data_IF_858972928732
#
_entry.id   IF_858972928732
#
_cell.length_a   1.000
_cell.length_b   1.000
_cell.length_c   1.000
_cell.angle_alpha   90.00
_cell.angle_beta   90.00
_cell.angle_gamma   90.00
#
_symmetry.space_group_name_H-M   'P 1'
#
loop_
_entity.id
_entity.type
_entity.pdbx_description
1 polymer ?
#
# COMPACT_ATOMS: atom_id res chain seq x y z
N UNK A 1 -23.10 33.42 -21.15
CA UNK A 1 -22.63 32.18 -20.19
C UNK A 1 -23.92 31.64 -19.72
N UNK A 2 -24.67 31.04 -20.62
CA UNK A 2 -25.92 29.98 -20.12
C UNK A 2 -25.87 29.50 -19.09
N UNK A 3 -26.73 29.93 -18.05
CA UNK A 3 -26.25 29.66 -16.28
C UNK A 3 -27.04 27.94 -16.46
N UNK A 4 -26.63 27.52 -17.48
CA UNK A 4 -26.91 26.08 -16.99
C UNK A 4 -26.30 25.22 -16.86
N UNK A 5 -26.42 23.92 -15.34
CA UNK A 5 -25.35 23.42 -14.35
C UNK A 5 -25.15 22.58 -15.03
N UNK A 6 -24.38 21.69 -16.27
CA UNK A 6 -24.47 20.68 -16.75
C UNK A 6 -23.19 20.18 -16.44
N UNK A 7 -23.03 18.91 -15.74
CA UNK A 7 -22.27 17.99 -15.02
C UNK A 7 -21.16 17.40 -16.07
N UNK A 8 -20.19 17.88 -16.30
CA UNK A 8 -19.11 17.43 -16.82
C UNK A 8 -18.22 16.30 -16.49
N UNK A 9 -17.43 15.34 -17.21
CA UNK A 9 -16.69 14.79 -16.44
C UNK A 9 -15.69 14.43 -16.85
N UNK A 10 -14.67 14.73 -15.87
CA UNK A 10 -13.17 14.78 -15.61
C UNK A 10 -12.76 13.69 -15.87
N UNK A 11 -11.59 12.84 -16.64
CA UNK A 11 -10.60 11.79 -16.39
C UNK A 11 -9.33 12.24 -15.96
N UNK A 12 -8.92 11.68 -15.16
CA UNK A 12 -7.83 11.63 -14.59
C UNK A 12 -6.60 10.55 -15.12
N UNK A 13 -5.32 10.74 -15.72
CA UNK A 13 -4.95 10.46 -16.71
C UNK A 13 -3.56 9.99 -15.94
N UNK A 14 -2.78 8.86 -15.43
CA UNK A 14 -1.57 8.65 -14.94
C UNK A 14 -0.58 7.89 -15.54
N UNK A 15 0.14 8.68 -15.63
CA UNK A 15 1.18 8.13 -16.89
C UNK A 15 2.91 7.77 -16.31
N UNK A 16 3.13 6.28 -16.04
CA UNK A 16 4.17 6.14 -15.49
C UNK A 16 5.56 6.72 -16.16
N UNK A 17 6.14 7.69 -16.03
CA UNK A 17 7.01 8.11 -16.89
C UNK A 17 8.10 7.56 -17.20
N UNK A 18 8.53 5.41 -16.84
CA UNK A 18 9.31 4.62 -16.62
C UNK A 18 9.28 3.73 -17.64
N UNK A 19 7.81 4.16 -18.23
CA UNK A 19 7.19 2.85 -19.08
C UNK A 19 6.94 3.93 -20.39
N UNK A 20 7.91 4.11 -20.85
CA UNK A 20 8.41 4.99 -22.19
C UNK A 20 8.35 3.78 -23.43
N UNK A 21 7.81 3.91 -24.82
CA UNK A 21 7.94 3.08 -25.80
C UNK A 21 9.01 3.54 -26.31
N UNK A 22 9.89 4.28 -26.35
CA UNK A 22 10.85 4.82 -26.87
C UNK A 22 12.18 5.87 -26.45
N UNK A 23 12.77 5.12 -26.05
CA UNK A 23 14.33 6.42 -25.99
C UNK A 23 15.08 6.77 -27.12
N UNK A 24 15.14 7.95 -26.92
CA UNK A 24 15.85 9.01 -28.03
C UNK A 24 17.38 9.48 -27.78
N UNK A 25 18.70 9.08 -28.09
CA UNK A 25 19.53 9.82 -27.86
C UNK A 25 20.44 9.10 -26.26
N UNK A 26 21.61 9.96 -25.94
CA UNK A 26 21.92 9.59 -24.76
C UNK A 26 20.96 9.79 -23.62
N UNK A 27 19.87 9.74 -23.41
CA UNK A 27 19.22 10.03 -21.99
C UNK A 27 19.43 8.71 -20.99
N UNK A 28 19.61 8.77 -19.68
CA UNK A 28 20.09 7.81 -19.03
C UNK A 28 19.13 7.93 -17.93
N UNK A 29 18.46 8.85 -16.99
CA UNK A 29 17.61 9.60 -16.09
C UNK A 29 16.46 10.32 -16.74
N UNK A 30 15.66 10.24 -15.39
CA UNK A 30 15.03 11.78 -15.72
C UNK A 30 15.16 12.89 -14.37
N UNK A 31 16.86 12.91 -14.15
CA UNK A 31 16.73 13.83 -12.98
C UNK A 31 16.50 15.55 -13.62
N UNK A 32 17.06 15.64 -15.32
CA UNK A 32 17.12 16.90 -15.27
C UNK A 32 16.06 17.14 -16.67
N UNK A 33 14.97 17.13 -15.87
CA UNK A 33 14.22 17.46 -17.67
C UNK A 33 13.84 18.79 -17.96
N UNK A 34 14.19 19.62 -19.13
CA UNK A 34 14.26 20.78 -19.39
C UNK A 34 12.79 21.12 -20.26
N UNK A 35 12.14 20.21 -20.67
CA UNK A 35 11.11 20.95 -21.42
C UNK A 35 10.17 19.15 -21.12
N UNK A 36 8.95 19.21 -21.59
CA UNK A 36 7.76 18.49 -21.51
C UNK A 36 6.70 18.83 -22.83
N UNK A 37 6.89 17.75 -23.60
CA UNK A 37 6.12 18.10 -24.53
C UNK A 37 4.72 17.10 -24.78
N UNK A 38 3.43 17.13 -24.98
CA UNK A 38 2.51 16.71 -24.91
C UNK A 38 1.67 16.64 -26.76
N UNK A 39 1.20 15.92 -27.38
CA UNK A 39 0.76 16.32 -28.80
C UNK A 39 -0.48 14.94 -28.71
N UNK A 40 -1.29 15.33 -29.36
CA UNK A 40 -2.35 14.21 -30.11
C UNK A 40 -2.62 14.43 -31.23
N UNK A 41 -2.93 12.78 -31.91
CA UNK A 41 -3.38 12.83 -32.77
C UNK A 41 -4.28 11.74 -33.46
N UNK A 42 -4.60 11.66 -34.39
CA UNK A 42 -5.80 10.23 -35.26
C UNK A 42 -6.83 11.11 -35.10
N UNK A 43 -7.68 12.31 -34.49
CA UNK A 43 -8.36 12.70 -34.58
C UNK A 43 -9.56 12.85 -35.94
N UNK A 44 -10.60 12.27 -36.23
CA UNK A 44 -11.38 12.34 -37.25
C UNK A 44 -12.59 13.29 -37.26
N UNK A 45 -12.44 13.73 -36.14
CA UNK A 45 -13.34 15.04 -36.32
C UNK A 45 -13.11 16.53 -35.59
N UNK A 46 -13.47 17.49 -35.87
CA UNK A 46 -13.12 18.67 -34.35
C UNK A 46 -13.39 18.28 -33.16
N UNK A 47 -12.15 18.56 -32.37
CA UNK A 47 -12.43 18.30 -31.27
C UNK A 47 -12.28 19.21 -30.37
N UNK A 48 -12.80 19.35 -29.01
CA UNK A 48 -12.47 20.51 -28.20
C UNK A 48 -12.06 19.68 -27.21
N UNK A 49 -10.74 19.73 -26.11
CA UNK A 49 -10.09 19.34 -25.41
C UNK A 49 -9.98 20.12 -24.35
N UNK A 50 -10.40 20.23 -22.90
CA UNK A 50 -9.98 20.93 -22.00
C UNK A 50 -9.45 20.30 -20.96
N UNK A 51 -8.05 20.92 -20.43
CA UNK A 51 -6.86 20.11 -19.60
C UNK A 51 -6.70 21.22 -18.34
N UNK A 52 -6.83 20.59 -17.27
CA UNK A 52 -7.32 21.19 -16.02
C UNK A 52 -6.24 21.15 -15.42
N UNK A 53 -5.16 19.93 -14.98
CA UNK A 53 -3.83 19.79 -14.18
C UNK A 53 -2.74 19.02 -15.11
N UNK A 54 -1.88 19.21 -14.87
CA UNK A 54 -0.41 19.04 -15.67
C UNK A 54 0.93 18.91 -14.39
N UNK A 55 0.71 17.32 -13.73
CA UNK A 55 1.51 17.47 -12.68
C UNK A 55 3.01 16.33 -12.87
N UNK A 56 3.98 16.39 -12.33
CA UNK A 56 4.90 15.33 -12.18
C UNK A 56 4.76 15.09 -10.61
N UNK A 57 3.87 14.00 -10.33
CA UNK A 57 4.21 13.09 -9.08
C UNK A 57 5.10 12.21 -8.55
N UNK A 58 6.15 12.58 -7.53
CA UNK A 58 7.26 11.70 -7.31
C UNK A 58 6.76 10.71 -5.83
N UNK A 59 6.50 9.56 -6.63
CA UNK A 59 6.10 8.80 -5.38
C UNK A 59 7.30 7.95 -4.54
N UNK A 60 7.49 8.45 -3.60
CA UNK A 60 8.85 7.28 -2.21
C UNK A 60 8.73 5.62 -2.37
N UNK A 61 7.33 5.43 -2.87
CA UNK A 61 7.02 4.00 -3.07
C UNK A 61 7.15 2.97 -4.19
N UNK A 62 8.31 1.82 -4.70
CA UNK A 62 8.30 1.92 -5.38
C UNK A 62 7.99 0.39 -5.78
N UNK A 63 7.38 -0.01 -6.81
CA UNK A 63 6.79 -1.44 -6.66
C UNK A 63 7.81 -2.61 -6.88
N UNK A 64 7.92 -3.47 -6.37
CA UNK A 64 8.84 -4.48 -6.29
C UNK A 64 8.44 -5.41 -7.37
N UNK A 65 9.09 -5.78 -8.34
CA UNK A 65 8.91 -6.58 -9.49
C UNK A 65 9.89 -8.00 -9.63
N UNK A 66 10.08 -8.67 -8.08
CA UNK A 66 10.88 -10.12 -8.16
C UNK A 66 9.42 -10.48 -7.31
N UNK A 67 9.93 -12.01 -7.63
CA UNK A 67 9.15 -13.16 -6.61
C UNK A 67 9.54 -12.77 -5.20
N UNK A 68 8.62 -12.33 -4.31
CA UNK A 68 8.72 -12.35 -2.65
C UNK A 68 9.41 -13.88 -1.97
N UNK A 69 9.42 -14.82 -2.68
CA UNK A 69 9.79 -16.03 -2.08
C UNK A 69 11.27 -16.46 -2.48
N UNK A 70 11.28 -15.50 -4.06
CA UNK A 70 12.49 -15.76 -4.73
C UNK A 70 12.89 -15.13 -5.54
N UNK A 71 13.73 -13.86 -4.94
CA UNK A 71 14.03 -12.44 -5.39
C UNK A 71 14.74 -12.46 -6.62
N UNK A 72 15.71 -13.71 -6.91
CA UNK A 72 16.35 -13.60 -8.01
C UNK A 72 15.80 -14.11 -9.49
N UNK A 73 14.85 -13.97 -9.47
CA UNK A 73 13.39 -14.62 -10.63
C UNK A 73 12.59 -13.67 -10.82
N UNK A 74 11.98 -13.09 -11.64
CA UNK A 74 10.36 -12.78 -11.77
C UNK A 74 9.32 -13.17 -10.98
N UNK A 75 8.07 -12.74 -10.66
CA UNK A 75 7.57 -13.38 -9.88
C UNK A 75 6.70 -14.25 -10.98
N UNK A 76 6.02 -15.73 -10.48
CA UNK A 76 6.10 -16.76 -10.62
C UNK A 76 4.24 -16.96 -11.49
N UNK A 77 3.60 -15.71 -11.20
CA UNK A 77 2.46 -15.68 -11.41
C UNK A 77 2.12 -14.29 -12.73
N UNK A 78 1.00 -13.99 -13.49
CA UNK A 78 1.29 -13.40 -14.12
C UNK A 78 0.12 -12.20 -13.48
N UNK A 79 -0.24 -12.48 -12.17
CA UNK A 79 -0.72 -11.51 -11.21
C UNK A 79 0.22 -9.93 -11.33
N UNK A 80 -1.01 -8.90 -11.35
CA UNK A 80 -0.33 -7.32 -11.67
C UNK A 80 -0.31 -6.72 -10.28
N UNK A 81 0.29 -6.09 -10.01
CA UNK A 81 -0.28 -4.60 -9.05
C UNK A 81 -0.23 -3.26 -9.99
N UNK A 82 -0.96 -2.42 -9.31
CA UNK A 82 -0.85 -0.82 -10.03
C UNK A 82 -1.09 -0.34 -8.62
N UNK A 83 0.06 0.71 -8.48
CA UNK A 83 0.04 1.35 -7.41
C UNK A 83 -0.39 2.80 -8.08
N UNK A 84 -1.10 3.58 -6.93
CA UNK A 84 -1.81 4.98 -7.08
C UNK A 84 -2.12 5.61 -5.98
N UNK A 85 -2.42 6.85 -5.96
CA UNK A 85 -2.93 7.26 -4.52
C UNK A 85 -4.64 7.41 -4.80
N UNK A 86 -5.18 7.34 -3.36
CA UNK A 86 -6.39 7.50 -3.14
C UNK A 86 -6.80 8.71 -2.13
N UNK A 87 -7.28 9.43 -2.44
CA UNK A 87 -7.42 10.90 -1.64
C UNK A 87 -8.88 11.25 -1.60
N UNK A 88 -9.20 12.32 -0.31
CA UNK A 88 -10.30 12.88 -0.13
C UNK A 88 -11.11 13.44 -1.27
N UNK A 89 -10.17 13.99 -2.22
CA UNK A 89 -10.91 15.14 -2.94
C UNK A 89 -11.11 14.77 -4.45
N UNK A 90 -10.33 13.92 -5.37
CA UNK A 90 -10.34 13.25 -5.81
C UNK A 90 -11.63 11.82 -6.13
N UNK A 91 -11.08 11.22 -4.67
CA UNK A 91 -12.06 9.94 -4.65
C UNK A 91 -13.10 10.06 -3.21
N UNK A 92 -13.19 11.23 -3.25
CA UNK A 92 -14.03 11.15 -2.34
C UNK A 92 -16.25 10.95 -2.59
N UNK A 93 -16.33 10.99 -3.78
CA UNK A 93 -17.39 10.57 -4.80
C UNK A 93 -16.73 9.33 -5.45
N UNK A 94 -15.83 8.49 -5.03
CA UNK A 94 -15.83 7.27 -5.83
C UNK A 94 -16.70 6.25 -5.12
N UNK A 95 -17.50 4.91 -6.39
CA UNK A 95 -17.87 3.55 -6.60
C UNK A 95 -17.28 2.60 -6.67
N UNK A 96 -17.05 1.34 -6.05
CA UNK A 96 -18.56 1.02 -5.15
C UNK A 96 -17.97 1.94 -3.70
N UNK A 97 -16.68 2.27 -3.39
CA UNK A 97 -16.22 2.70 -1.78
C UNK A 97 -15.72 4.03 -1.87
N UNK A 98 -15.82 4.79 -1.75
CA UNK A 98 -15.82 6.36 -2.04
C UNK A 98 -14.91 6.51 -0.80
N UNK A 99 -13.38 7.18 -0.99
CA UNK A 99 -12.70 7.28 0.11
C UNK A 99 -13.10 8.41 1.51
N UNK A 100 -12.96 7.94 2.59
CA UNK A 100 -13.00 8.85 4.02
C UNK A 100 -11.55 8.80 4.28
N UNK A 101 -11.77 9.65 5.72
CA UNK A 101 -10.48 9.64 6.75
C UNK A 101 -10.67 8.57 7.35
N UNK A 102 -9.33 8.27 7.95
CA UNK A 102 -9.41 7.33 8.92
C UNK A 102 -9.62 7.52 10.27
N UNK A 103 -9.87 6.81 10.92
CA UNK A 103 -10.71 6.94 12.48
C UNK A 103 -9.44 8.00 12.89
N UNK A 104 -9.97 9.29 13.68
CA UNK A 104 -8.93 9.87 14.35
C UNK A 104 -8.30 10.83 13.36
N UNK A 105 -8.09 11.04 12.29
CA UNK A 105 -7.41 11.43 11.07
C UNK A 105 -8.00 13.04 10.61
N UNK A 106 -7.53 14.41 11.03
CA UNK A 106 -8.29 15.02 10.58
C UNK A 106 -7.24 16.16 9.79
N UNK A 107 -7.68 16.75 8.31
CA UNK A 107 -7.05 17.54 7.73
C UNK A 107 -6.36 18.66 8.14
N UNK A 108 -4.96 18.98 7.88
CA UNK A 108 -4.49 19.89 8.69
C UNK A 108 -4.83 20.92 7.48
N UNK A 109 -4.87 22.42 8.36
CA UNK A 109 -4.49 24.01 7.39
C UNK A 109 -3.72 23.82 6.65
N UNK A 110 -3.57 24.15 5.58
CA UNK A 110 -2.01 24.78 4.89
C UNK A 110 -2.45 26.40 5.11
N UNK A 111 -1.29 26.77 6.08
CA UNK A 111 -0.64 27.56 6.85
C UNK A 111 0.31 28.89 5.95
N UNK A 112 0.31 27.93 4.71
CA UNK A 112 0.92 29.07 3.31
C UNK A 112 -0.19 29.42 2.68
N UNK A 113 -1.57 29.11 2.89
CA UNK A 113 -2.31 29.85 1.59
C UNK A 113 -3.14 31.17 2.80
N UNK A 114 -3.42 31.93 2.27
CA UNK A 114 -4.47 33.11 2.90
C UNK A 114 -5.83 32.51 3.06
N UNK A 115 -6.68 31.53 2.41
CA UNK A 115 -7.76 31.31 2.20
C UNK A 115 -7.78 29.91 2.89
N UNK A 116 -7.10 29.71 4.48
CA UNK A 116 -6.87 28.52 5.42
C UNK A 116 -7.92 26.90 4.66
N UNK A 117 -7.05 27.01 3.13
CA UNK A 117 -7.23 25.63 2.56
C UNK A 117 -6.70 24.40 3.29
N UNK A 118 -7.75 22.85 3.72
CA UNK A 118 -7.60 21.99 4.29
C UNK A 118 -6.62 21.07 3.00
N UNK A 119 -5.08 20.76 3.84
CA UNK A 119 -4.57 19.66 2.98
C UNK A 119 -5.14 18.96 2.46
N UNK A 120 -4.96 18.19 1.59
CA UNK A 120 -5.08 17.04 0.79
C UNK A 120 -4.75 15.92 1.60
N UNK A 121 -5.73 15.02 2.05
CA UNK A 121 -5.35 13.90 2.70
C UNK A 121 -5.84 12.49 1.65
N UNK A 122 -4.53 11.50 2.14
CA UNK A 122 -4.51 10.30 0.97
C UNK A 122 -3.68 9.19 1.52
N UNK A 123 -4.45 8.01 0.77
CA UNK A 123 -3.76 7.20 0.87
C UNK A 123 -3.16 6.72 0.12
N UNK A 124 -2.38 5.17 -0.14
CA UNK A 124 -1.50 4.60 -1.16
C UNK A 124 -2.62 3.49 -1.48
N UNK A 125 -2.68 3.43 -2.79
CA UNK A 125 -3.67 2.38 -3.38
C UNK A 125 -2.95 1.22 -3.64
N UNK A 126 -3.12 -0.10 -3.88
CA UNK A 126 -2.75 -1.24 -4.26
C UNK A 126 -3.55 -2.09 -4.89
N UNK A 127 -3.62 -1.56 -6.61
CA UNK A 127 -5.15 -2.58 -7.05
C UNK A 127 -4.37 -3.74 -7.40
N UNK A 128 -4.62 -4.85 -6.93
CA UNK A 128 -4.28 -6.23 -7.27
C UNK A 128 -5.15 -7.04 -8.25
N UNK A 129 -4.61 -7.59 -9.77
CA UNK A 129 -5.23 -8.27 -10.29
C UNK A 129 -4.54 -9.81 -10.79
N UNK A 130 -5.43 -10.50 -10.71
CA UNK A 130 -5.18 -11.76 -11.03
C UNK A 130 -4.28 -12.49 -10.36
N UNK A 131 -4.08 -12.54 -8.42
CA UNK A 131 -2.98 -13.02 -7.60
C UNK A 131 -3.24 -14.41 -7.77
N UNK A 132 -2.19 -15.06 -8.40
CA UNK A 132 -2.33 -16.51 -8.01
C UNK A 132 -2.25 -16.60 -6.17
N UNK A 133 -2.32 -18.12 -6.04
CA UNK A 133 -2.54 -18.74 -4.66
C UNK A 133 -0.96 -18.42 -3.95
N UNK A 134 -0.88 -18.25 -3.22
CA UNK A 134 -0.10 -18.08 -2.15
C UNK A 134 1.11 -17.05 -2.56
N UNK A 135 0.49 -16.11 -3.48
CA UNK A 135 1.49 -15.58 -3.80
C UNK A 135 1.07 -13.71 -3.60
N UNK A 136 2.47 -13.01 -3.69
CA UNK A 136 1.92 -11.55 -3.25
C UNK A 136 2.75 -10.74 -4.46
N UNK A 137 2.21 -9.30 -3.75
CA UNK A 137 3.24 -8.10 -4.63
C UNK A 137 3.35 -6.96 -3.58
N UNK A 138 3.86 -6.61 -3.77
CA UNK A 138 4.69 -5.20 -2.98
C UNK A 138 5.05 -4.58 -3.45
N UNK A 139 4.80 -3.10 -2.43
CA UNK A 139 5.93 -1.56 -2.66
C UNK A 139 7.02 -1.25 -1.00
N UNK A 140 7.84 -0.72 -1.93
CA UNK A 140 9.11 -0.97 -0.63
C UNK A 140 9.35 0.50 -0.89
N UNK A 141 10.45 1.00 0.04
CA UNK A 141 11.23 2.62 -0.01
C UNK A 141 12.07 2.26 0.71
N UNK A 142 13.13 2.64 0.52
CA UNK A 142 14.41 2.99 1.39
C UNK A 142 14.45 3.86 1.96
N UNK A 143 14.88 3.34 3.25
CA UNK A 143 15.17 4.23 4.70
C UNK A 143 16.47 4.44 5.20
N UNK A 144 16.84 5.01 6.05
CA UNK A 144 17.52 4.52 7.13
C UNK A 144 17.21 5.43 8.54
N UNK A 145 16.27 4.30 9.05
CA UNK A 145 15.73 4.36 10.71
C UNK A 145 15.84 3.45 11.67
N UNK A 146 16.62 4.33 12.80
CA UNK A 146 16.44 3.89 14.09
C UNK A 146 14.95 3.50 14.50
N UNK A 147 14.85 2.45 14.85
CA UNK A 147 12.96 2.17 15.37
C UNK A 147 13.21 1.52 17.07
N UNK A 148 14.48 1.52 17.63
CA UNK A 148 14.44 0.77 18.57
C UNK A 148 13.95 1.71 19.63
N UNK A 149 13.76 3.15 19.81
CA UNK A 149 13.34 4.32 20.81
C UNK A 149 11.74 4.37 20.76
N UNK A 150 11.25 3.69 19.81
CA UNK A 150 10.17 3.67 19.27
C UNK A 150 9.09 2.27 19.55
N UNK A 151 7.75 2.57 20.69
CA UNK A 151 7.34 1.25 21.22
C UNK A 151 5.71 0.76 20.61
N UNK A 152 5.53 1.57 19.14
CA UNK A 152 4.76 0.95 18.95
C UNK A 152 4.78 1.22 16.91
N UNK A 153 3.96 0.21 15.87
CA UNK A 153 4.18 0.36 14.36
C UNK A 153 2.31 1.05 14.88
N UNK A 154 1.96 1.67 14.03
CA UNK A 154 0.81 1.84 13.45
C UNK A 154 0.29 1.89 12.14
N UNK A 155 -0.57 1.80 11.07
CA UNK A 155 -1.24 1.96 10.10
C UNK A 155 -2.54 1.38 9.53
N UNK A 156 -3.19 2.50 9.30
CA UNK A 156 -4.18 2.00 8.45
C UNK A 156 -4.71 1.17 7.38
N UNK A 157 -5.04 0.19 7.37
CA UNK A 157 -5.79 -0.48 6.02
C UNK A 157 -6.98 -0.68 5.50
N UNK A 158 -7.48 -0.52 4.05
CA UNK A 158 -8.79 -0.98 3.96
C UNK A 158 -8.59 -1.90 2.57
N UNK A 159 -9.90 -2.68 2.17
CA UNK A 159 -9.75 -3.85 1.57
C UNK A 159 -11.07 -3.94 0.39
N UNK A 160 -11.49 -3.60 -0.55
CA UNK A 160 -11.99 -4.31 -1.25
C UNK A 160 -12.20 -4.99 -2.51
N UNK A 161 -13.26 -5.76 -2.23
CA UNK A 161 -13.71 -6.90 -3.66
C UNK A 161 -13.58 -6.18 -4.71
N UNK A 162 -13.08 -6.82 -6.04
CA UNK A 162 -13.58 -5.94 -7.60
C UNK A 162 -14.81 -5.59 -8.01
N UNK A 163 -15.19 -4.35 -8.39
CA UNK A 163 -16.60 -4.61 -9.20
C UNK A 163 -17.25 -5.54 -10.27
N UNK A 164 -16.26 -6.42 -10.60
CA UNK A 164 -16.57 -7.31 -11.48
C UNK A 164 -17.00 -8.69 -10.36
N UNK A 165 -18.30 -8.80 -10.61
CA UNK A 165 -18.91 -10.08 -9.64
C UNK A 165 -18.43 -11.57 -10.09
N UNK A 166 -17.72 -11.54 -11.38
CA UNK A 166 -17.09 -12.78 -11.28
C UNK A 166 -15.27 -13.24 -10.76
N UNK A 167 -15.35 -11.85 -10.27
CA UNK A 167 -13.81 -12.26 -9.10
C UNK A 167 -14.44 -11.71 -7.80
N UNK A 168 -14.61 -13.36 -7.14
CA UNK A 168 -14.44 -13.26 -5.63
C UNK A 168 -13.75 -12.81 -4.70
N UNK A 169 -13.47 -11.80 -3.92
CA UNK A 169 -13.28 -11.61 -2.45
C UNK A 169 -13.87 -11.75 -1.17
N UNK A 170 -13.30 -12.61 -0.31
CA UNK A 170 -13.80 -12.33 0.95
C UNK A 170 -12.72 -12.02 2.03
N UNK A 171 -13.80 -12.25 3.59
CA UNK A 171 -12.75 -11.37 4.49
C UNK A 171 -11.87 -12.73 4.52
N UNK A 172 -10.27 -12.19 4.78
CA UNK A 172 -9.24 -13.36 5.03
C UNK A 172 -8.85 -13.88 3.46
N UNK A 173 -8.72 -13.66 2.65
CA UNK A 173 -8.85 -14.15 1.54
C UNK A 173 -7.62 -13.19 1.19
N UNK A 174 -7.61 -12.04 1.26
CA UNK A 174 -5.92 -11.32 1.13
C UNK A 174 -5.49 -10.26 2.81
N UNK A 175 -4.33 -10.75 2.24
CA UNK A 175 -3.58 -10.25 3.52
C UNK A 175 -2.68 -8.96 3.47
N UNK A 176 -2.75 -8.12 4.47
CA UNK A 176 -1.29 -7.23 3.71
C UNK A 176 -0.41 -7.63 5.44
N UNK A 177 0.89 -6.96 4.60
CA UNK A 177 2.08 -7.22 5.39
C UNK A 177 2.51 -6.45 5.35
N UNK A 178 3.70 -5.84 5.94
CA UNK A 178 4.55 -5.15 6.36
C UNK A 178 6.44 -5.79 6.83
N UNK A 179 7.00 -5.13 5.82
CA UNK A 179 8.02 -5.91 6.52
C UNK A 179 9.45 -4.84 6.82
N UNK A 180 9.95 -5.27 7.96
CA UNK A 180 11.04 -4.22 8.44
C UNK A 180 12.98 -4.58 8.65
N UNK A 181 13.47 -4.31 7.64
CA UNK A 181 14.92 -5.18 7.76
C UNK A 181 16.13 -3.97 7.46
N UNK A 182 16.78 -4.76 7.26
CA UNK A 182 18.27 -4.74 6.40
C UNK A 182 18.37 -4.48 4.65
N UNK A 183 17.72 -5.73 4.57
CA UNK A 183 17.04 -6.02 3.05
C UNK A 183 15.64 -6.27 3.28
N UNK A 184 14.81 -6.44 2.21
CA UNK A 184 13.60 -7.69 2.05
C UNK A 184 13.45 -8.70 1.94
N UNK A 185 14.32 -9.54 1.79
CA UNK A 185 14.92 -10.74 1.00
C UNK A 185 15.16 -11.94 2.46
N UNK A 186 15.96 -11.56 2.80
CA UNK A 186 17.10 -12.49 4.20
C UNK A 186 16.71 -11.64 5.36
N UNK A 187 17.36 -10.49 5.45
CA UNK A 187 17.35 -10.07 6.59
C UNK A 187 16.31 -9.12 7.19
N UNK A 188 14.63 -9.85 7.36
CA UNK A 188 13.61 -8.80 7.78
C UNK A 188 12.93 -9.10 8.54
N UNK A 189 11.75 -8.64 9.42
CA UNK A 189 10.81 -8.65 10.21
C UNK A 189 9.62 -8.47 9.48
N UNK A 190 8.76 -9.64 9.28
CA UNK A 190 7.18 -9.38 8.61
C UNK A 190 6.20 -9.42 9.79
N UNK A 191 5.47 -8.38 10.26
CA UNK A 191 3.60 -8.93 10.39
C UNK A 191 2.52 -8.38 9.57
N UNK A 192 1.77 -9.46 9.55
CA UNK A 192 0.48 -9.82 8.52
C UNK A 192 -0.92 -9.60 8.99
N UNK A 193 -1.36 -9.48 8.63
CA UNK A 193 -2.81 -8.64 9.21
C UNK A 193 -3.85 -9.31 7.92
N UNK A 194 -4.66 -10.27 7.93
CA UNK A 194 -5.71 -10.65 7.44
C UNK A 194 -6.52 -9.51 7.16
N UNK A 195 -7.29 -9.19 6.22
CA UNK A 195 -7.95 -8.12 5.72
C UNK A 195 -9.84 -8.48 5.93
N UNK A 196 -10.46 -7.50 6.39
CA UNK A 196 -11.51 -7.61 6.36
C UNK A 196 -12.23 -6.62 5.59
N UNK A 197 -13.02 -6.99 4.49
CA UNK A 197 -13.62 -5.95 3.39
C UNK A 197 -14.40 -5.33 3.52
N UNK A 198 -14.25 -4.36 3.11
CA UNK A 198 -15.67 -2.83 3.41
C UNK A 198 -16.63 -3.48 2.46
N UNK A 199 -17.93 -3.14 2.39
CA UNK A 199 -18.88 -3.78 1.96
C UNK A 199 -19.27 -2.57 0.86
N UNK A 200 -19.52 -2.93 -0.16
CA UNK A 200 -20.09 -1.97 -1.40
C UNK A 200 -21.15 -1.70 -1.11
N UNK A 201 -21.39 -0.27 -1.66
CA UNK A 201 -22.57 0.81 -0.87
C UNK A 201 -23.21 1.95 -2.34
N UNK A 202 -23.82 1.48 -2.69
CA UNK A 202 -24.56 2.65 -3.21
C UNK A 202 -24.63 3.78 -3.03
N UNK A 203 -24.45 4.25 -1.67
CA UNK A 203 -24.45 5.76 -0.60
C UNK A 203 -23.52 5.56 -0.66
N UNK A 204 -22.85 6.75 -0.74
CA UNK A 204 -21.50 7.13 -0.34
C UNK A 204 -20.96 7.38 1.45
N UNK A 205 -20.04 6.69 1.69
CA UNK A 205 -19.82 6.88 3.40
C UNK A 205 -19.27 8.14 3.40
N UNK A 206 -19.87 8.73 4.97
CA UNK A 206 -19.72 9.67 5.07
C UNK A 206 -18.46 9.90 6.40
N UNK A 207 -17.26 10.84 5.92
CA UNK A 207 -15.89 11.34 6.27
C UNK A 207 -16.04 11.66 7.61
N UNK A 208 -17.43 12.54 7.82
CA UNK A 208 -17.38 12.91 9.79
C UNK A 208 -18.60 11.99 10.00
N UNK A 209 -19.07 10.47 10.33
CA UNK A 209 -19.23 9.83 10.50
C UNK A 209 -18.21 8.61 10.92
N UNK A 210 -18.36 8.60 12.68
CA UNK A 210 -16.94 7.22 12.88
C UNK A 210 -17.82 5.67 12.76
N UNK A 211 -18.57 5.78 12.50
CA UNK A 211 -19.33 4.40 11.93
C UNK A 211 -19.06 4.04 10.61
N UNK A 212 -18.96 5.06 9.33
CA UNK A 212 -18.85 5.01 8.06
C UNK A 212 -17.38 4.81 7.85
N UNK A 213 -16.28 5.65 8.46
CA UNK A 213 -14.99 5.47 8.67
C UNK A 213 -14.68 4.06 9.60
N UNK A 214 -15.31 3.45 10.57
CA UNK A 214 -14.68 2.09 10.70
C UNK A 214 -15.24 0.83 9.76
N UNK A 215 -16.03 1.27 8.94
CA UNK A 215 -16.36 0.46 7.65
C UNK A 215 -15.39 0.51 6.96
N UNK A 216 -14.72 1.88 6.21
CA UNK A 216 -14.13 1.77 5.38
C UNK A 216 -12.52 1.41 5.83
N UNK A 217 -12.42 1.56 7.32
CA UNK A 217 -10.77 1.39 7.91
C UNK A 217 -11.42 0.25 8.88
N UNK A 218 -11.63 -1.03 8.60
CA UNK A 218 -12.11 -1.98 9.57
C UNK A 218 -10.71 -1.79 10.91
N UNK A 219 -10.90 -1.93 12.12
CA UNK A 219 -10.24 -1.91 13.05
C UNK A 219 -9.10 -3.14 13.21
N UNK A 220 -9.87 -4.10 12.74
CA UNK A 220 -9.44 -5.72 12.50
C UNK A 220 -8.30 -5.61 11.49
N UNK A 221 -8.03 -4.37 10.19
CA UNK A 221 -7.44 -4.12 9.27
C UNK A 221 -6.17 -3.45 9.95
N UNK A 222 -6.43 -3.00 11.17
CA UNK A 222 -5.36 -1.64 11.60
C UNK A 222 -4.56 -2.49 11.62
N UNK A 223 -3.07 -2.42 11.64
CA UNK A 223 -2.13 -2.91 12.14
C UNK A 223 -1.13 -1.86 13.30
N UNK A 224 -1.34 -2.46 14.20
CA UNK A 224 -1.40 -1.61 15.49
C UNK A 224 -0.25 -2.40 16.83
N UNK A 225 0.67 -2.67 16.79
CA UNK A 225 1.48 -3.59 17.28
C UNK A 225 2.54 -3.19 17.77
N UNK A 226 3.40 -4.04 19.10
CA UNK A 226 4.38 -2.90 19.58
C UNK A 226 5.54 -3.79 19.19
N UNK A 227 6.90 -2.83 18.88
CA UNK A 227 8.03 -3.28 18.07
C UNK A 227 8.72 -4.31 18.87
N UNK A 228 8.75 -4.50 20.07
CA UNK A 228 9.55 -5.29 21.21
C UNK A 228 8.79 -6.70 20.86
N UNK A 229 7.77 -7.05 20.28
CA UNK A 229 7.09 -8.65 19.48
C UNK A 229 7.96 -9.48 18.61
N UNK A 230 8.61 -7.85 17.78
CA UNK A 230 9.43 -8.69 16.97
C UNK A 230 10.66 -9.44 17.41
N UNK A 231 11.33 -8.76 18.05
CA UNK A 231 12.46 -8.93 19.05
C UNK A 231 12.64 -9.91 19.90
N UNK A 232 11.24 -10.17 20.37
CA UNK A 232 11.05 -10.87 20.89
C UNK A 232 11.04 -12.53 19.98
N UNK A 233 10.32 -12.69 19.31
CA UNK A 233 10.37 -13.40 18.05
C UNK A 233 11.64 -14.27 17.91
N UNK A 234 12.53 -12.87 17.51
CA UNK A 234 13.90 -13.22 17.49
C UNK A 234 14.83 -14.09 18.39
N UNK A 235 14.35 -13.54 19.38
CA UNK A 235 15.16 -14.08 21.38
C UNK A 235 14.45 -15.11 21.08
N UNK A 236 13.49 -15.50 20.84
CA UNK A 236 12.75 -17.25 20.90
C UNK A 236 13.19 -18.16 20.04
N UNK A 237 13.15 -17.87 18.93
CA UNK A 237 13.80 -18.55 17.44
C UNK A 237 15.28 -19.00 17.80
N UNK A 238 16.49 -17.70 18.49
CA UNK A 238 16.85 -17.90 18.66
C UNK A 238 17.60 -18.63 20.00
N UNK A 239 16.86 -18.68 20.89
CA UNK A 239 17.13 -19.98 21.99
C UNK A 239 16.42 -21.29 21.16
N UNK A 240 15.22 -21.43 20.73
CA UNK A 240 15.45 -23.02 19.91
C UNK A 240 16.19 -23.47 19.25
N UNK A 241 16.78 -22.15 18.59
CA UNK A 241 18.08 -22.85 17.41
C UNK A 241 19.23 -23.43 18.05
N UNK A 242 19.48 -22.72 19.50
CA UNK A 242 20.58 -23.50 20.07
C UNK A 242 20.32 -24.21 21.02
N UNK A 243 19.23 -24.57 21.09
CA UNK A 243 18.55 -26.03 21.92
C UNK A 243 18.27 -26.81 20.88
N UNK A 244 18.83 -26.75 19.96
CA UNK A 244 18.79 -27.63 18.68
C UNK A 244 17.55 -28.59 18.27
N UNK A 245 16.21 -27.38 18.96
CA UNK A 245 14.88 -27.86 19.12
C UNK A 245 14.36 -27.55 17.66
N UNK A 246 13.22 -27.99 16.72
CA UNK A 246 12.87 -28.26 15.50
C UNK A 246 14.15 -27.81 14.13
N UNK A 247 13.72 -28.02 13.05
CA UNK A 247 14.46 -27.51 12.15
C UNK A 247 14.67 -25.69 11.35
N UNK A 248 15.05 -25.19 12.69
CA UNK A 248 15.05 -24.28 12.69
C UNK A 248 16.49 -23.47 12.06
N UNK A 249 16.13 -22.50 11.25
CA UNK A 249 17.57 -21.91 10.63
C UNK A 249 17.74 -20.18 10.03
N UNK A 250 18.36 -19.79 10.44
CA UNK A 250 18.31 -18.38 9.93
C UNK A 250 17.81 -18.03 8.35
N UNK A 251 17.96 -18.97 7.39
CA UNK A 251 17.76 -19.26 5.90
C UNK A 251 16.37 -19.42 5.89
N UNK A 252 15.60 -19.96 6.90
CA UNK A 252 14.20 -20.10 7.02
C UNK A 252 13.38 -19.24 7.74
N UNK A 253 11.79 -18.99 6.96
CA UNK A 253 11.03 -18.13 7.87
C UNK A 253 10.94 -18.58 9.23
N UNK A 254 10.65 -18.18 10.04
CA UNK A 254 10.16 -18.52 11.71
C UNK A 254 9.09 -17.49 11.56
N UNK A 255 7.96 -18.50 12.06
CA UNK A 255 6.45 -17.71 12.18
C UNK A 255 5.86 -17.93 13.39
N UNK A 256 4.89 -17.33 14.22
CA UNK A 256 4.25 -17.06 15.31
C UNK A 256 2.89 -16.39 14.82
N UNK A 257 1.90 -16.49 15.71
CA UNK A 257 0.54 -15.54 15.51
C UNK A 257 1.39 -14.94 17.01
N UNK A 258 0.71 -13.45 16.33
CA UNK A 258 1.15 -12.41 17.17
C UNK A 258 0.45 -12.48 18.77
N UNK A 259 0.64 -12.53 20.26
CA UNK A 259 0.12 -12.73 21.29
C UNK A 259 -0.88 -12.35 21.80
N UNK A 260 -0.68 -10.85 21.00
CA UNK A 260 -1.59 -9.61 22.21
C UNK A 260 -2.98 -9.99 20.45
N UNK A 261 -2.89 -10.31 19.44
CA UNK A 261 -3.90 -10.45 18.48
C UNK A 261 -3.28 -12.02 17.69
N UNK A 262 -3.87 -12.92 17.88
CA UNK A 262 -3.79 -14.22 17.48
C UNK A 262 -3.93 -14.23 15.90
N UNK A 263 -5.00 -13.40 15.06
CA UNK A 263 -5.41 -13.52 13.91
C UNK A 263 -4.23 -13.04 13.14
N UNK A 264 -3.29 -12.41 13.81
CA UNK A 264 -2.36 -11.73 13.26
C UNK A 264 -1.16 -12.38 13.31
N UNK A 265 0.03 -12.68 12.29
CA UNK A 265 1.30 -13.34 12.15
C UNK A 265 2.42 -12.23 11.89
N UNK A 266 3.64 -12.92 12.93
CA UNK A 266 4.65 -12.38 12.67
C UNK A 266 5.69 -13.51 12.19
N UNK A 267 7.00 -12.80 11.47
CA UNK A 267 7.50 -13.77 10.93
C UNK A 267 9.00 -13.01 11.36
N UNK A 268 10.17 -13.90 10.90
CA UNK A 268 11.30 -12.92 10.88
C UNK A 268 12.17 -13.92 9.85
N UNK A 269 13.38 -13.69 8.92
CA UNK A 269 14.35 -14.45 8.51
C UNK A 269 15.63 -13.85 8.46
N UNK A 270 16.71 -14.07 8.94
CA UNK A 270 18.21 -14.19 8.91
C UNK A 270 17.77 -13.61 10.28
N UNK A 271 18.89 -12.33 10.22
CA UNK A 271 19.40 -11.51 11.82
C UNK A 271 18.62 -10.01 11.38
N UNK A 272 17.69 -9.86 11.47
CA UNK A 272 17.19 -8.44 11.28
C UNK A 272 17.55 -7.64 12.35
N UNK A 273 17.48 -5.87 12.33
CA UNK A 273 17.98 -5.06 13.07
C UNK A 273 16.98 -4.32 13.21
N UNK A 274 16.25 -3.84 14.44
CA UNK A 274 15.77 -2.29 14.49
C UNK A 274 16.51 -1.47 14.45
N UNK A 275 17.93 -1.08 15.06
CA UNK A 275 18.72 -0.44 15.00
C UNK A 275 18.93 0.07 13.62
N UNK A 276 18.78 -0.62 12.48
CA UNK A 276 19.41 -0.47 11.20
C UNK A 276 18.36 -0.92 10.09
N UNK A 277 17.13 -0.15 9.80
CA UNK A 277 16.30 -0.61 9.15
C UNK A 277 16.79 0.43 7.66
N UNK A 278 16.95 -0.32 6.71
CA UNK A 278 17.37 -0.01 5.35
C UNK A 278 16.00 -0.06 4.58
N UNK A 279 15.24 -0.36 4.57
CA UNK A 279 13.96 -1.01 3.66
C UNK A 279 12.68 -1.50 4.72
N UNK A 280 11.78 -0.61 4.13
CA UNK A 280 10.01 -0.60 4.48
C UNK A 280 9.46 -1.50 3.63
N UNK A 281 9.17 -2.32 3.44
CA UNK A 281 7.73 -3.22 2.49
C UNK A 281 6.50 -2.95 2.85
N UNK A 282 5.71 -3.11 2.32
CA UNK A 282 4.10 -3.27 2.36
C UNK A 282 3.49 -3.88 0.93
N UNK A 283 2.86 -5.24 1.08
CA UNK A 283 2.63 -5.88 0.45
C UNK A 283 1.26 -6.61 0.81
N UNK A 284 0.44 -7.11 -0.76
CA UNK A 284 -0.55 -7.88 -0.05
C UNK A 284 -0.53 -8.97 -0.55
N UNK A 285 -0.86 -10.30 0.21
CA UNK A 285 -1.05 -11.78 0.04
C UNK A 285 -2.17 -12.34 -0.50
N UNK A 286 -2.32 -13.51 -1.22
CA UNK A 286 -3.27 -13.66 -1.50
C UNK A 286 -2.95 -15.35 -0.15
N UNK A 287 -4.03 -15.41 0.04
CA UNK A 287 -3.67 -16.48 1.34
C UNK A 287 -5.16 -18.12 0.51
N UNK A 288 -5.52 -17.86 -0.29
CA UNK A 288 -6.36 -19.32 -0.99
C UNK A 288 -5.63 -19.89 -1.78
N UNK A 289 -6.39 -20.68 -2.26
CA UNK A 289 -5.86 -21.82 -3.19
C UNK A 289 -6.42 -21.01 -4.73
N UNK A 290 -7.42 -19.71 -4.57
CA UNK A 290 -7.83 -19.69 -6.10
C UNK A 290 -7.05 -18.41 -6.63
N UNK A 291 -7.10 -18.44 -7.87
CA UNK A 291 -6.36 -16.63 -8.18
C UNK A 291 -7.83 -15.49 -8.14
N UNK A 292 -6.88 -14.91 -7.28
CA UNK A 292 -7.64 -13.47 -6.47
C UNK A 292 -7.92 -12.10 -7.37
N UNK A 293 -8.53 -11.09 -7.14
CA UNK A 293 -8.38 -9.80 -7.61
C UNK A 293 -8.77 -8.87 -6.25
N UNK A 294 -8.82 -7.70 -6.53
CA UNK A 294 -8.83 -6.53 -5.31
C UNK A 294 -8.00 -5.64 -4.89
N UNK A 295 -8.41 -4.73 -4.23
CA UNK A 295 -7.71 -3.21 -3.96
C UNK A 295 -7.65 -3.25 -2.31
N UNK A 296 -6.17 -2.51 -2.02
CA UNK A 296 -5.95 -2.06 -0.72
C UNK A 296 -5.75 -1.22 -0.60
N UNK A 297 -6.43 -0.13 -0.18
CA UNK A 297 -5.33 0.56 0.23
C UNK A 297 -4.60 1.03 2.25
N UNK A 298 -3.38 1.42 1.96
CA UNK A 298 -2.22 1.58 2.93
C UNK A 298 -2.54 3.29 3.65
N UNK A 299 -2.69 3.63 5.02
CA UNK A 299 -2.49 4.85 5.50
C UNK A 299 -2.06 5.25 6.60
N UNK A 300 -1.68 6.68 6.75
CA UNK A 300 -0.59 6.79 8.07
C UNK A 300 0.35 5.82 8.71
N UNK A 301 1.35 5.20 7.88
CA UNK A 301 2.48 4.54 8.87
C UNK A 301 2.86 5.37 9.33
N UNK A 302 2.97 5.31 10.76
CA UNK A 302 3.56 5.96 11.53
C UNK A 302 4.27 4.72 12.89
N UNK A 303 5.37 5.55 13.79
CA UNK A 303 5.95 5.07 14.66
C UNK A 303 5.13 6.08 15.99
N UNK A 304 4.96 5.40 17.27
CA UNK A 304 4.39 6.21 18.32
C UNK A 304 5.35 5.60 19.48
N UNK A 305 5.06 6.28 20.57
CA UNK A 305 5.39 5.71 22.12
C UNK A 305 6.95 6.18 21.87
N UNK A 306 7.08 7.36 22.03
CA UNK A 306 8.91 7.50 21.66
C UNK A 306 9.43 7.34 23.41
N UNK A 307 10.58 6.99 23.71
CA UNK A 307 10.89 6.85 24.88
C UNK A 307 11.87 8.64 24.98
#
# INVERSE_FOLDING_TARGET
MNGDKEKVKWYLFKIPIKDYEKRVGAIRDFKTVRFMRMYMTGFRKSTVLRFGTLELVRGDWRTYTQDLSNPLVPPKSDGQIVVSSVNIEENGQRQPVNYVLPPGISRMFDSSQPQLLQQNEQALSMKITDLSPADARAVYKSTAYDLRRYKRLQMFAHAEAPIDESKTLSNGDFSVFIRLGSDYKNNYYEYEVPLDLTPHSTILYNTNNSADQEKVWPLNNTLNFKLETLTDLKLERNKLKRQGQGNISYQKVYSKNDPDNTRNKISIIGNPSLAEVKVIMIGVRNNTGDIKSGEVWVNELRMTDFD
#
